data_IF_050674796753
#
_entry.id   IF_050674796753
#
_cell.length_a   1.000
_cell.length_b   1.000
_cell.length_c   1.000
_cell.angle_alpha   90.00
_cell.angle_beta   90.00
_cell.angle_gamma   90.00
#
_symmetry.space_group_name_H-M   'P 1'
#
loop_
_entity.id
_entity.type
_entity.pdbx_description
1 polymer ?
#
# COMPACT_ATOMS: atom_id res chain seq x y z
N UNK A 1 -3.11 -6.03 -33.57
CA UNK A 1 -3.57 -5.05 -32.55
C UNK A 1 -3.13 -5.75 -31.35
N UNK A 2 -2.12 -4.69 -30.55
CA UNK A 2 -1.42 -5.46 -29.57
C UNK A 2 -2.57 -5.80 -28.53
N UNK A 3 -2.69 -6.96 -27.95
CA UNK A 3 -3.69 -6.92 -26.68
C UNK A 3 -3.77 -5.72 -25.83
N UNK A 4 -4.75 -4.81 -25.44
CA UNK A 4 -4.89 -4.31 -24.55
C UNK A 4 -4.98 -4.39 -23.01
N UNK A 5 -4.06 -4.00 -22.47
CA UNK A 5 -3.91 -4.72 -20.82
C UNK A 5 -4.85 -4.15 -20.26
N UNK A 6 -5.92 -4.79 -19.93
CA UNK A 6 -7.03 -4.28 -19.01
C UNK A 6 -7.12 -4.64 -17.38
N UNK A 7 -7.58 -3.63 -17.05
CA UNK A 7 -8.14 -4.13 -15.23
C UNK A 7 -9.26 -5.05 -15.55
N UNK A 8 -8.85 -6.36 -14.27
CA UNK A 8 -9.38 -7.29 -14.24
C UNK A 8 -9.78 -7.45 -12.85
N UNK A 9 -11.20 -7.46 -12.32
CA UNK A 9 -11.42 -7.49 -11.19
C UNK A 9 -12.21 -9.16 -10.70
N UNK A 10 -12.07 -10.20 -9.78
CA UNK A 10 -12.73 -11.36 -9.59
C UNK A 10 -13.13 -11.43 -9.06
N UNK A 11 -13.95 -11.92 -8.10
CA UNK A 11 -14.57 -12.42 -6.82
C UNK A 11 -14.93 -14.04 -6.80
N UNK A 12 -14.62 -14.21 -5.67
CA UNK A 12 -15.11 -15.61 -5.62
C UNK A 12 -15.80 -16.11 -4.21
N UNK A 13 -16.51 -16.79 -4.07
CA UNK A 13 -17.85 -17.48 -3.52
C UNK A 13 -17.11 -18.37 -1.92
N UNK A 14 -15.85 -18.43 -2.32
CA UNK A 14 -14.73 -19.17 -1.11
C UNK A 14 -14.37 -18.26 -0.14
N UNK A 15 -14.47 -16.55 -0.57
CA UNK A 15 -13.81 -15.63 0.43
C UNK A 15 -15.08 -14.68 0.21
N UNK A 16 -14.94 -14.18 1.55
CA UNK A 16 -16.19 -12.76 1.75
C UNK A 16 -16.22 -12.09 0.59
N UNK A 17 -17.55 -12.06 0.13
CA UNK A 17 -18.13 -10.72 -1.23
C UNK A 17 -18.38 -9.65 -0.36
N UNK A 18 -17.75 -8.25 -0.56
CA UNK A 18 -17.76 -6.99 -0.39
C UNK A 18 -18.82 -6.00 -1.52
N UNK A 19 -19.71 -5.18 -1.18
CA UNK A 19 -20.26 -4.84 -2.51
C UNK A 19 -19.66 -3.64 -2.68
N UNK A 20 -18.66 -3.04 -1.89
CA UNK A 20 -18.36 -1.83 -1.81
C UNK A 20 -16.77 -1.89 -1.85
N UNK A 21 -16.11 -2.69 -3.08
CA UNK A 21 -14.92 -3.68 -3.24
C UNK A 21 -14.91 -4.65 -3.69
N UNK A 22 -13.56 -5.11 -5.09
CA UNK A 22 -13.43 -6.31 -5.32
C UNK A 22 -12.23 -7.21 -4.87
N UNK A 23 -12.59 -8.53 -4.40
CA UNK A 23 -11.83 -9.33 -3.91
C UNK A 23 -10.13 -8.77 -4.03
N UNK A 24 -10.09 -9.05 -5.49
CA UNK A 24 -9.35 -9.56 -6.40
C UNK A 24 -9.09 -8.27 -7.47
N UNK A 25 -7.83 -7.52 -7.57
CA UNK A 25 -8.01 -6.43 -8.99
C UNK A 25 -6.45 -6.69 -9.84
N UNK A 26 -6.11 -7.09 -10.97
CA UNK A 26 -5.52 -7.16 -11.75
C UNK A 26 -5.21 -6.64 -12.04
N UNK A 27 -4.26 -6.19 -12.48
CA UNK A 27 -3.60 -5.28 -13.91
C UNK A 27 -2.45 -6.02 -14.40
N UNK A 28 -1.84 -5.39 -15.18
CA UNK A 28 -0.36 -5.80 -15.83
C UNK A 28 0.12 -7.20 -14.92
N UNK A 29 1.21 -7.14 -14.31
CA UNK A 29 1.99 -7.93 -13.43
C UNK A 29 1.15 -7.91 -11.84
N UNK A 30 0.56 -7.33 -11.83
CA UNK A 30 0.38 -7.22 -10.25
C UNK A 30 -0.96 -7.65 -10.06
N UNK A 31 -1.43 -8.44 -8.89
CA UNK A 31 -2.92 -8.57 -7.98
C UNK A 31 -2.96 -7.99 -7.15
N UNK A 32 -4.01 -6.95 -7.31
CA UNK A 32 -3.99 -5.85 -5.40
C UNK A 32 -5.47 -6.65 -4.71
N UNK A 33 -5.60 -7.07 -3.78
CA UNK A 33 -6.26 -7.65 -2.87
C UNK A 33 -7.00 -6.77 -1.69
N UNK A 34 -8.05 -6.85 -1.96
CA UNK A 34 -8.81 -6.20 -0.53
C UNK A 34 -8.67 -6.35 0.97
N UNK A 35 -8.64 -5.99 1.93
CA UNK A 35 -8.37 -6.08 3.23
C UNK A 35 -9.40 -7.40 3.52
N UNK A 36 -9.07 -8.44 3.89
CA UNK A 36 -9.62 -9.63 4.66
C UNK A 36 -9.56 -9.64 5.94
N UNK A 37 -10.88 -9.62 6.39
CA UNK A 37 -11.74 -9.39 7.58
C UNK A 37 -11.89 -11.03 8.32
N UNK A 38 -11.67 -11.25 9.61
CA UNK A 38 -11.67 -12.66 9.85
C UNK A 38 -13.32 -13.42 9.76
N UNK A 39 -13.85 -13.13 8.59
CA UNK A 39 -14.95 -13.75 8.45
C UNK A 39 -15.21 -14.75 7.55
N UNK A 40 -16.12 -15.75 8.21
CA UNK A 40 -16.31 -16.65 7.08
C UNK A 40 -16.71 -17.00 6.47
N UNK A 41 -16.63 -17.00 5.10
CA UNK A 41 -17.09 -16.52 3.69
C UNK A 41 -18.62 -17.35 3.52
N UNK A 42 -18.84 -18.48 4.40
CA UNK A 42 -20.11 -19.48 4.46
C UNK A 42 -21.03 -18.82 4.92
N UNK A 43 -21.03 -18.29 6.13
CA UNK A 43 -21.47 -18.04 7.38
C UNK A 43 -22.25 -16.32 7.38
N UNK A 44 -20.90 -15.66 6.62
CA UNK A 44 -20.66 -14.32 6.54
C UNK A 44 -20.89 -13.46 7.63
N UNK A 45 -20.33 -14.20 8.64
CA UNK A 45 -20.01 -13.83 10.11
C UNK A 45 -18.74 -14.37 10.63
N UNK A 46 -18.24 -13.03 11.74
CA UNK A 46 -16.94 -13.04 12.01
C UNK A 46 -16.48 -14.52 13.03
N UNK A 47 -15.41 -14.70 12.69
CA UNK A 47 -14.69 -15.77 13.61
C UNK A 47 -14.50 -15.32 15.21
N UNK A 48 -15.37 -15.88 16.07
CA UNK A 48 -15.46 -15.40 17.28
C UNK A 48 -14.08 -16.33 17.51
N UNK A 49 -13.47 -15.55 18.37
CA UNK A 49 -12.14 -16.56 18.93
C UNK A 49 -10.61 -15.56 19.29
N UNK A 50 -9.60 -16.32 19.56
CA UNK A 50 -8.44 -15.19 19.68
C UNK A 50 -7.95 -15.03 18.53
N UNK A 51 -6.70 -13.72 18.64
CA UNK A 51 -5.81 -13.62 17.31
C UNK A 51 -5.33 -14.64 16.52
N UNK A 52 -5.06 -15.87 16.82
CA UNK A 52 -4.64 -16.68 16.17
C UNK A 52 -5.78 -17.37 14.95
N UNK A 53 -6.91 -17.49 15.86
CA UNK A 53 -7.94 -17.86 14.61
C UNK A 53 -8.19 -16.95 13.53
N UNK A 54 -8.66 -15.67 14.34
CA UNK A 54 -8.94 -14.32 12.97
C UNK A 54 -7.61 -14.02 11.87
N UNK A 55 -6.50 -14.26 12.47
CA UNK A 55 -5.52 -14.24 11.73
C UNK A 55 -5.62 -15.57 10.68
N UNK A 56 -5.60 -16.63 11.19
CA UNK A 56 -5.60 -18.20 10.17
C UNK A 56 -6.94 -17.60 9.17
N UNK A 57 -8.05 -16.97 9.49
CA UNK A 57 -9.23 -16.67 8.87
C UNK A 57 -8.96 -16.21 7.71
N UNK A 58 -8.12 -14.46 7.88
CA UNK A 58 -7.76 -13.57 6.97
C UNK A 58 -7.31 -14.43 5.97
N UNK A 59 -6.07 -14.98 6.58
CA UNK A 59 -5.09 -15.96 5.12
C UNK A 59 -5.61 -17.19 4.84
N UNK A 60 -6.37 -17.68 5.67
CA UNK A 60 -7.49 -18.62 4.91
C UNK A 60 -8.70 -17.68 3.45
N UNK A 61 -8.93 -16.59 3.64
CA UNK A 61 -9.91 -16.01 2.71
C UNK A 61 -8.93 -15.44 1.47
N UNK A 62 -7.59 -14.75 2.09
CA UNK A 62 -6.60 -14.47 0.74
C UNK A 62 -6.10 -15.74 0.28
N UNK A 63 -5.82 -16.71 1.06
CA UNK A 63 -5.19 -18.25 0.21
C UNK A 63 -6.55 -18.18 -0.92
N UNK A 64 -7.97 -18.70 -0.70
CA UNK A 64 -8.92 -19.01 -1.33
C UNK A 64 -9.14 -17.85 -2.82
N UNK A 65 -8.95 -16.54 -2.09
CA UNK A 65 -8.99 -15.55 -2.99
C UNK A 65 -7.72 -16.22 -4.38
N UNK A 66 -6.35 -16.07 -3.69
CA UNK A 66 -5.45 -16.45 -4.53
C UNK A 66 -5.06 -17.61 -5.62
N UNK A 67 -5.92 -18.95 -4.90
CA UNK A 67 -6.52 -20.05 -5.40
C UNK A 67 -7.38 -20.26 -6.52
N UNK A 68 -8.52 -19.16 -6.61
CA UNK A 68 -9.44 -18.66 -7.11
C UNK A 68 -8.83 -18.52 -8.64
N UNK A 69 -7.66 -17.63 -8.72
CA UNK A 69 -7.36 -16.76 -9.96
C UNK A 69 -5.65 -17.63 -10.31
N UNK A 70 -5.48 -18.85 -9.93
CA UNK A 70 -4.47 -19.78 -10.60
C UNK A 70 -3.24 -19.86 -10.02
N UNK A 71 -3.40 -19.32 -8.59
CA UNK A 71 -1.94 -18.71 -7.93
C UNK A 71 -1.94 -19.84 -6.39
N UNK A 72 -0.40 -19.57 -6.25
CA UNK A 72 -0.17 -20.43 -4.34
C UNK A 72 0.08 -19.16 -3.70
N UNK A 73 -0.11 -19.42 -2.75
CA UNK A 73 0.48 -18.19 -1.56
C UNK A 73 2.16 -17.58 -1.37
N UNK A 74 2.71 -18.50 -2.08
CA UNK A 74 4.02 -18.14 -2.37
C UNK A 74 4.38 -17.03 -3.33
N UNK A 75 2.92 -16.78 -4.12
CA UNK A 75 2.80 -15.51 -5.17
C UNK A 75 2.98 -13.94 -4.43
N UNK A 76 2.63 -14.51 -3.01
CA UNK A 76 2.51 -13.07 -2.37
C UNK A 76 3.60 -12.15 -2.62
N UNK A 77 3.42 -10.95 -2.67
CA UNK A 77 5.23 -10.16 -2.32
C UNK A 77 4.61 -9.38 -1.74
N UNK A 78 3.73 -8.71 -1.27
CA UNK A 78 4.11 -7.90 0.18
C UNK A 78 2.30 -8.22 0.79
N UNK A 79 2.19 -8.60 1.90
CA UNK A 79 1.48 -7.97 3.23
C UNK A 79 1.23 -7.07 4.13
N UNK A 80 0.06 -6.18 4.37
CA UNK A 80 0.28 -5.40 5.22
C UNK A 80 -1.16 -5.92 6.13
N UNK A 81 -0.66 -6.14 7.43
CA UNK A 81 -1.58 -6.44 8.54
C UNK A 81 -1.60 -5.38 9.95
N UNK A 82 -2.79 -5.07 9.78
CA UNK A 82 -3.39 -4.08 10.66
C UNK A 82 -4.35 -4.92 11.84
N UNK A 83 -3.67 -4.12 13.34
CA UNK A 83 -4.40 -5.26 13.95
C UNK A 83 -5.03 -3.87 15.44
N UNK A 84 -5.45 -4.79 16.47
CA UNK A 84 -6.21 -3.56 17.23
C UNK A 84 -5.50 -3.39 18.76
N UNK A 85 -4.27 -4.37 19.03
CA UNK A 85 -3.02 -4.91 20.06
C UNK A 85 -1.99 -5.11 19.35
N UNK A 86 -1.10 -4.37 19.56
CA UNK A 86 0.39 -4.38 18.86
C UNK A 86 1.10 -5.76 19.77
N UNK A 87 0.61 -5.89 20.67
CA UNK A 87 0.69 -7.05 21.82
C UNK A 87 0.66 -8.20 20.56
N UNK A 88 -0.65 -8.56 20.09
CA UNK A 88 -0.45 -9.20 19.83
C UNK A 88 0.52 -10.08 18.27
N UNK A 89 1.13 -9.20 18.09
CA UNK A 89 2.36 -9.82 17.16
C UNK A 89 3.08 -11.10 17.33
N UNK A 90 3.27 -11.45 18.18
CA UNK A 90 4.06 -12.42 18.68
C UNK A 90 3.10 -13.88 18.24
N UNK A 91 1.67 -13.57 18.69
CA UNK A 91 0.58 -14.52 18.53
C UNK A 91 0.33 -15.00 16.68
N UNK A 92 0.53 -13.67 16.08
CA UNK A 92 0.39 -13.42 14.84
C UNK A 92 1.73 -14.19 13.68
N UNK A 93 2.82 -14.32 14.27
CA UNK A 93 4.15 -14.36 13.99
C UNK A 93 4.68 -16.15 13.96
N UNK A 94 3.49 -16.65 14.88
CA UNK A 94 3.31 -17.88 14.72
C UNK A 94 2.58 -18.56 13.68
N UNK A 95 1.58 -18.04 13.29
CA UNK A 95 0.39 -18.41 12.16
C UNK A 95 0.68 -18.07 10.56
N UNK A 96 0.69 -16.38 10.42
CA UNK A 96 1.06 -16.36 9.35
C UNK A 96 2.53 -16.87 8.11
N UNK A 97 3.67 -17.48 8.94
CA UNK A 97 4.61 -18.48 7.70
C UNK A 97 3.79 -19.39 7.63
N UNK A 98 3.18 -20.31 8.28
CA UNK A 98 2.94 -21.59 8.04
C UNK A 98 1.75 -21.30 6.81
N UNK A 99 1.60 -20.26 6.11
CA UNK A 99 0.93 -20.51 4.91
C UNK A 99 2.17 -20.41 3.66
N UNK A 100 3.23 -20.05 3.88
CA UNK A 100 4.25 -20.13 2.89
C UNK A 100 4.95 -21.37 2.86
N UNK A 101 5.70 -22.12 1.51
CA UNK A 101 6.38 -22.64 1.88
C UNK A 101 7.79 -22.30 1.14
N UNK A 102 7.78 -20.83 0.74
CA UNK A 102 8.97 -20.27 0.06
C UNK A 102 9.66 -19.37 0.79
N UNK A 103 9.88 -18.31 0.28
CA UNK A 103 10.68 -16.94 0.62
C UNK A 103 9.19 -16.12 1.20
N UNK A 104 9.28 -15.60 2.62
CA UNK A 104 8.35 -15.11 2.65
C UNK A 104 7.90 -13.45 2.15
N UNK A 105 6.80 -13.15 1.73
CA UNK A 105 6.33 -11.82 1.47
C UNK A 105 7.00 -10.91 2.13
N UNK A 106 7.09 -9.05 2.06
CA UNK A 106 7.66 -8.03 2.31
C UNK A 106 6.20 -7.77 3.32
N UNK A 107 6.38 -7.41 4.58
CA UNK A 107 5.41 -7.37 5.86
C UNK A 107 5.46 -5.61 6.29
N UNK A 108 3.94 -5.48 6.44
CA UNK A 108 3.82 -3.46 7.19
C UNK A 108 3.22 -4.57 8.44
N UNK A 109 3.01 -4.40 9.59
CA UNK A 109 2.27 -4.79 10.85
C UNK A 109 2.36 -2.81 11.37
N UNK A 110 1.38 -2.94 11.96
CA UNK A 110 1.08 -1.66 12.63
C UNK A 110 -0.52 -1.94 13.76
N UNK A 111 -0.98 -1.55 14.69
CA UNK A 111 -2.24 -1.13 15.51
C UNK A 111 -2.69 -0.04 14.92
N UNK A 112 -4.26 -0.54 15.12
CA UNK A 112 -5.04 0.73 14.26
C UNK A 112 -6.18 1.03 15.52
N UNK A 113 -6.85 2.38 15.03
CA UNK A 113 -7.67 2.53 16.07
C UNK A 113 -9.02 1.79 15.90
N UNK A 114 -9.53 1.10 14.81
CA UNK A 114 -10.14 0.85 15.05
C UNK A 114 -10.28 -0.14 13.59
N UNK A 115 -10.84 -1.66 13.47
CA UNK A 115 -11.68 -1.91 12.31
C UNK A 115 -12.52 -2.06 11.93
N UNK A 116 -12.92 -2.33 10.19
CA UNK A 116 -14.48 -2.40 9.93
C UNK A 116 -15.32 -2.90 10.78
N UNK A 117 -15.05 -4.46 11.07
CA UNK A 117 -15.87 -5.31 12.30
C UNK A 117 -15.85 -4.79 13.30
N UNK A 118 -16.56 -4.74 14.37
CA UNK A 118 -16.19 -4.25 16.23
C UNK A 118 -15.22 -5.30 16.30
N UNK A 119 -15.36 -6.52 16.48
CA UNK A 119 -15.92 -7.99 17.17
C UNK A 119 -13.95 -8.51 16.14
N UNK A 120 -12.93 -7.57 15.24
CA UNK A 120 -12.37 -8.16 14.49
C UNK A 120 -11.11 -7.37 15.54
N UNK A 121 -9.77 -7.85 15.70
CA UNK A 121 -8.91 -8.15 16.13
C UNK A 121 -7.86 -7.61 14.82
N UNK A 122 -7.92 -8.02 13.78
CA UNK A 122 -7.24 -8.34 12.60
C UNK A 122 -7.67 -8.11 11.40
N UNK A 123 -7.26 -7.40 10.69
CA UNK A 123 -7.22 -7.32 9.06
C UNK A 123 -5.81 -7.60 8.00
N UNK A 124 -5.98 -8.18 7.12
CA UNK A 124 -4.74 -8.45 5.91
C UNK A 124 -5.04 -8.23 4.75
N UNK A 125 -4.29 -7.42 4.01
CA UNK A 125 -4.34 -7.26 2.69
C UNK A 125 -3.34 -7.61 2.19
N UNK A 126 -2.74 -7.86 0.72
CA UNK A 126 -2.02 -8.62 0.41
C UNK A 126 -1.81 -7.84 -1.24
N UNK A 127 -0.12 -8.09 -2.00
CA UNK A 127 -0.26 -7.92 -3.09
C UNK A 127 0.26 -8.99 -3.61
N UNK A 128 0.22 -9.66 -4.92
CA UNK A 128 0.26 -10.78 -5.39
C UNK A 128 1.24 -10.62 -6.92
N UNK A 129 2.28 -10.67 -7.21
CA UNK A 129 2.87 -11.18 -8.32
C UNK A 129 1.63 -12.15 -9.31
N UNK A 130 1.73 -11.77 -10.18
CA UNK A 130 1.37 -12.74 -11.72
C UNK A 130 -0.25 -11.86 -11.98
N UNK A 131 -0.93 -10.68 -12.20
CA UNK A 131 -1.89 -10.33 -12.34
C UNK A 131 -2.04 -10.62 -13.75
N UNK A 132 -3.01 -11.48 -14.02
CA UNK A 132 -4.00 -12.00 -15.05
C UNK A 132 -4.86 -10.64 -16.02
N UNK A 133 -4.07 -9.57 -16.32
CA UNK A 133 -4.83 -8.70 -17.01
C UNK A 133 -5.90 -9.45 -18.28
N UNK A 134 -5.28 -10.24 -19.12
CA UNK A 134 -5.39 -10.79 -20.12
C UNK A 134 -4.86 -10.20 -21.81
N UNK A 135 -4.60 -10.77 -22.65
CA UNK A 135 -4.23 -12.19 -23.46
C UNK A 135 -2.50 -12.17 -23.34
N UNK A 136 -1.77 -13.41 -23.19
CA UNK A 136 -0.55 -13.99 -23.34
C UNK A 136 0.51 -12.92 -24.04
N UNK A 137 1.05 -12.55 -22.50
CA UNK A 137 2.30 -12.20 -23.49
C UNK A 137 3.05 -13.72 -23.44
N UNK A 138 3.97 -14.01 -24.13
CA UNK A 138 4.46 -15.73 -24.65
C UNK A 138 5.14 -15.55 -22.78
N UNK A 139 4.62 -16.96 -22.15
CA UNK A 139 5.28 -16.66 -20.53
C UNK A 139 6.52 -16.41 -20.56
N UNK A 140 7.07 -15.81 -20.08
CA UNK A 140 8.40 -15.49 -19.43
C UNK A 140 8.19 -15.84 -18.51
N UNK A 141 9.63 -16.82 -17.74
CA UNK A 141 9.64 -16.75 -16.13
C UNK A 141 10.06 -15.70 -15.50
N UNK A 142 8.56 -15.53 -15.38
CA UNK A 142 8.96 -13.63 -14.03
C UNK A 142 8.78 -14.58 -12.38
N UNK A 143 9.99 -14.53 -11.93
CA UNK A 143 10.19 -14.60 -10.68
C UNK A 143 10.32 -14.10 -9.61
N UNK A 144 9.34 -14.08 -8.76
CA UNK A 144 9.22 -13.35 -7.30
C UNK A 144 10.74 -13.48 -7.42
N UNK A 145 11.80 -12.06 -6.34
CA UNK A 145 12.94 -12.52 -6.59
C UNK A 145 12.89 -11.61 -4.98
N UNK A 146 13.68 -12.56 -3.86
CA UNK A 146 13.19 -12.09 -2.11
C UNK A 146 15.09 -11.95 -2.17
N UNK A 147 15.45 -10.49 -1.00
CA UNK A 147 16.72 -10.48 -0.89
C UNK A 147 16.70 -9.96 0.76
N UNK A 148 17.82 -10.58 1.53
CA UNK A 148 18.07 -9.20 2.57
C UNK A 148 19.34 -9.28 2.51
N UNK A 149 19.58 -8.45 3.44
CA UNK A 149 21.23 -7.48 3.74
C UNK A 149 21.35 -7.52 4.73
N UNK A 150 22.67 -8.11 5.46
CA UNK A 150 22.66 -8.11 6.75
C UNK A 150 22.82 -6.66 7.62
N UNK A 151 23.24 -5.45 6.70
CA UNK A 151 23.18 -3.85 7.03
C UNK A 151 21.61 -3.06 6.83
N UNK A 152 20.14 -4.24 7.38
CA UNK A 152 19.47 -3.50 7.58
C UNK A 152 18.84 -4.62 8.89
N UNK A 153 17.26 -4.18 9.63
CA UNK A 153 16.47 -5.25 10.33
C UNK A 153 16.50 -6.43 9.74
N UNK A 154 16.15 -7.99 10.38
CA UNK A 154 16.00 -8.74 10.35
C UNK A 154 14.84 -9.25 11.07
N UNK A 155 14.21 -10.37 10.30
CA UNK A 155 12.70 -10.94 10.71
C UNK A 155 12.44 -12.07 10.16
N UNK A 156 11.12 -12.23 10.36
CA UNK A 156 10.49 -12.92 9.97
C UNK A 156 9.42 -11.99 8.34
N UNK A 157 9.94 -12.05 7.90
CA UNK A 157 9.97 -11.41 6.45
C UNK A 157 11.12 -11.32 5.55
N UNK A 158 10.89 -11.19 4.02
CA UNK A 158 12.20 -10.41 3.25
C UNK A 158 11.76 -9.29 3.27
N UNK A 159 13.23 -8.26 3.39
CA UNK A 159 13.17 -6.97 3.20
C UNK A 159 12.82 -6.42 2.35
N UNK A 160 13.22 -7.08 0.82
CA UNK A 160 12.20 -6.76 -0.44
C UNK A 160 11.87 -8.29 -1.08
N UNK A 161 10.96 -8.23 -2.08
CA UNK A 161 10.33 -8.94 -2.94
C UNK A 161 10.28 -8.11 -4.08
N UNK A 162 11.59 -8.34 -4.91
CA UNK A 162 10.88 -7.84 -6.62
C UNK A 162 10.14 -9.07 -7.44
N UNK A 163 9.51 -8.24 -8.55
CA UNK A 163 8.49 -9.19 -9.13
C UNK A 163 8.33 -8.05 -10.32
N UNK A 164 8.63 -8.57 -11.63
CA UNK A 164 8.34 -7.93 -12.63
C UNK A 164 9.29 -6.33 -12.43
N UNK A 165 9.12 -5.00 -12.87
CA UNK A 165 8.95 -3.67 -12.94
C UNK A 165 9.40 -3.64 -11.35
N UNK A 166 8.57 -3.68 -10.40
CA UNK A 166 9.15 -3.37 -9.41
C UNK A 166 9.48 -4.16 -7.90
N UNK A 167 9.55 -3.69 -6.74
CA UNK A 167 10.51 -4.14 -5.54
C UNK A 167 9.72 -3.50 -4.47
N UNK A 168 8.89 -4.19 -3.92
CA UNK A 168 8.65 -3.94 -2.24
C UNK A 168 9.37 -4.72 -1.51
N UNK A 169 9.72 -2.97 -0.45
CA UNK A 169 10.32 -3.47 0.57
C UNK A 169 8.99 -3.43 2.07
N UNK A 170 9.34 -4.31 2.88
CA UNK A 170 9.01 -4.46 4.55
C UNK A 170 8.99 -3.14 5.04
N UNK A 171 8.22 -3.22 6.04
CA UNK A 171 8.40 -1.64 6.61
C UNK A 171 9.61 -1.60 7.51
N UNK A 172 10.70 -0.57 7.52
CA UNK A 172 11.91 -0.48 8.05
C UNK A 172 10.99 0.54 9.53
N UNK A 173 11.58 -0.39 10.50
CA UNK A 173 11.52 0.29 12.16
C UNK A 173 12.80 0.62 12.14
N UNK A 174 12.86 1.78 12.97
CA UNK A 174 14.39 2.50 13.13
C UNK A 174 14.82 2.02 14.35
N UNK A 175 15.31 0.37 13.52
CA UNK A 175 16.18 -0.69 14.29
C UNK A 175 17.65 -0.29 13.96
N UNK A 176 18.90 -0.01 14.68
CA UNK A 176 20.20 0.02 14.47
C UNK A 176 19.93 -1.54 14.43
N UNK A 177 20.64 -1.79 12.59
CA UNK A 177 21.12 -3.26 12.62
C UNK A 177 22.34 -3.76 13.24
N UNK A 178 22.99 -3.15 13.98
CA UNK A 178 24.25 -3.96 14.86
C UNK A 178 23.85 -4.02 15.97
N UNK A 179 22.74 -3.51 16.48
CA UNK A 179 22.75 -3.62 17.88
C UNK A 179 21.14 -4.29 17.78
N UNK A 180 20.66 -4.52 16.74
CA UNK A 180 18.90 -5.03 16.80
C UNK A 180 17.66 -4.35 18.05
N UNK A 181 18.35 -3.13 18.62
CA UNK A 181 17.17 -2.11 19.27
C UNK A 181 17.11 -1.14 18.49
N UNK A 182 16.10 0.22 19.02
CA UNK A 182 15.55 0.93 18.47
C UNK A 182 16.73 1.95 18.92
N UNK A 183 16.91 2.96 17.79
CA UNK A 183 17.82 4.08 17.98
C UNK A 183 17.53 5.23 19.29
N UNK A 184 18.22 5.43 20.03
CA UNK A 184 17.76 6.90 21.10
C UNK A 184 17.84 7.90 20.36
N UNK A 185 16.45 8.84 20.92
CA UNK A 185 16.45 9.76 20.28
C UNK A 185 14.47 10.11 20.09
N UNK A 186 14.13 10.81 19.45
CA UNK A 186 13.09 11.16 18.98
C UNK A 186 12.73 10.80 18.25
N UNK A 187 11.42 11.55 17.33
CA UNK A 187 10.73 11.85 15.90
C UNK A 187 12.18 11.51 15.23
N UNK A 188 13.36 12.57 15.27
CA UNK A 188 13.65 12.63 13.81
C UNK A 188 15.30 11.60 13.68
N UNK A 189 15.49 11.31 14.69
CA UNK A 189 16.52 10.39 14.86
C UNK A 189 15.79 8.76 14.10
N UNK A 190 14.91 8.80 14.97
CA UNK A 190 13.90 6.95 14.79
C UNK A 190 13.60 7.58 12.83
N UNK A 191 13.06 8.65 12.21
CA UNK A 191 12.74 8.56 10.86
C UNK A 191 14.33 8.28 10.08
N UNK A 192 15.18 9.22 11.01
CA UNK A 192 16.64 8.75 9.97
C UNK A 192 16.96 7.80 9.60
N UNK A 193 16.71 6.74 10.93
CA UNK A 193 16.98 5.27 11.07
C UNK A 193 16.66 4.80 9.97
N UNK A 194 15.02 4.77 10.35
CA UNK A 194 14.24 4.14 9.26
C UNK A 194 14.54 4.25 7.21
N UNK A 195 14.86 5.88 7.59
CA UNK A 195 15.45 5.73 5.87
C UNK A 195 17.15 5.88 6.13
N UNK A 196 17.55 5.19 6.84
CA UNK A 196 19.34 4.79 6.52
C UNK A 196 19.03 2.93 6.09
N UNK A 197 17.61 2.18 6.99
CA UNK A 197 17.55 1.07 6.87
C UNK A 197 17.09 0.49 5.15
N UNK A 198 16.07 1.59 5.53
CA UNK A 198 15.85 1.77 3.53
C UNK A 198 16.98 2.10 2.46
N UNK A 199 17.66 3.13 2.61
CA UNK A 199 18.94 3.21 1.63
C UNK A 199 19.79 1.85 2.04
N UNK A 200 20.16 1.10 3.21
CA UNK A 200 20.71 -0.22 3.13
C UNK A 200 20.33 -1.28 2.24
N UNK A 201 19.10 -1.51 2.00
CA UNK A 201 18.35 -2.63 1.48
C UNK A 201 18.44 -2.26 0.13
N UNK A 202 18.27 -1.17 -0.50
CA UNK A 202 18.60 -0.22 -1.99
C UNK A 202 19.80 -0.89 -2.42
N UNK A 203 20.59 -0.21 -1.53
CA UNK A 203 22.00 -0.59 -1.94
C UNK A 203 22.58 -1.95 -2.22
N UNK A 204 21.84 -2.92 -1.22
CA UNK A 204 22.02 -3.98 -1.68
C UNK A 204 21.32 -5.07 -2.47
N UNK A 205 20.42 -4.53 -3.38
CA UNK A 205 19.97 -4.51 -4.39
C UNK A 205 20.30 -3.84 -5.79
N UNK A 206 21.74 -3.08 -5.64
CA UNK A 206 21.69 -2.10 -6.75
C UNK A 206 21.23 -1.03 -6.53
N UNK A 207 20.05 -0.42 -6.28
CA UNK A 207 19.27 0.65 -6.06
C UNK A 207 19.08 1.97 -5.55
N UNK A 208 19.00 3.13 -5.62
CA UNK A 208 19.07 4.05 -4.51
C UNK A 208 18.08 5.03 -4.28
N UNK A 209 17.96 5.35 -3.00
CA UNK A 209 16.84 6.27 -3.23
C UNK A 209 15.86 6.83 -3.93
N UNK A 210 16.40 7.65 -5.61
CA UNK A 210 15.61 8.39 -6.26
C UNK A 210 14.98 6.91 -6.93
N UNK A 211 14.89 5.95 -6.76
CA UNK A 211 14.05 4.91 -7.37
C UNK A 211 12.78 4.65 -6.24
N UNK A 212 12.80 5.46 -5.39
CA UNK A 212 11.52 4.69 -4.57
C UNK A 212 10.30 5.65 -5.16
N UNK A 213 8.98 5.15 -6.09
CA UNK A 213 8.21 5.98 -7.10
C UNK A 213 6.72 5.89 -5.26
N UNK A 214 6.96 5.15 -3.84
CA UNK A 214 6.16 5.46 -2.90
C UNK A 214 6.52 5.42 -1.55
N UNK A 215 5.83 6.15 -0.89
CA UNK A 215 6.57 5.65 0.51
C UNK A 215 4.89 6.02 1.63
N UNK A 216 4.89 4.71 2.56
CA UNK A 216 4.23 5.04 3.62
C UNK A 216 4.45 4.73 4.61
N UNK A 217 4.13 5.71 5.42
CA UNK A 217 4.76 6.46 7.00
C UNK A 217 3.52 6.50 7.54
N UNK A 218 4.13 5.46 8.65
CA UNK A 218 3.25 4.60 10.14
C UNK A 218 4.26 5.59 11.02
N UNK A 219 2.79 6.77 12.19
CA UNK A 219 3.55 7.52 12.47
C UNK A 219 2.41 7.32 14.00
N UNK A 220 3.29 7.09 15.30
CA UNK A 220 2.56 7.60 16.57
C UNK A 220 1.56 8.35 16.90
N UNK A 221 1.95 9.86 16.43
CA UNK A 221 1.64 11.23 17.08
C UNK A 221 1.96 12.02 15.34
N UNK A 222 0.38 12.35 15.05
CA UNK A 222 0.89 13.09 13.95
C UNK A 222 1.13 14.53 14.30
N UNK A 223 1.68 14.70 15.51
CA UNK A 223 2.02 16.41 15.47
C UNK A 223 3.87 16.03 14.83
N UNK A 224 4.07 14.47 14.77
CA UNK A 224 5.40 15.07 14.36
C UNK A 224 5.68 14.79 13.17
N UNK A 225 4.49 15.19 12.06
CA UNK A 225 4.71 15.04 10.76
C UNK A 225 5.33 16.26 10.24
N UNK A 226 5.25 17.05 10.48
CA UNK A 226 6.24 18.25 9.80
C UNK A 226 8.00 17.48 9.83
N UNK A 227 8.43 17.10 11.77
CA UNK A 227 9.59 16.73 11.44
C UNK A 227 9.89 15.60 10.90
N UNK A 228 9.27 15.00 10.31
CA UNK A 228 9.34 14.08 9.44
C UNK A 228 9.79 13.78 8.30
N UNK A 229 8.91 15.41 7.89
CA UNK A 229 8.68 15.86 6.24
C UNK A 229 10.38 16.70 6.27
N UNK A 230 10.92 16.97 7.43
CA UNK A 230 12.27 17.38 6.73
C UNK A 230 12.85 16.77 6.76
N UNK A 231 12.99 15.34 7.64
CA UNK A 231 13.84 14.59 7.59
C UNK A 231 13.57 13.38 5.91
N UNK A 232 12.75 13.70 5.49
CA UNK A 232 12.51 13.21 4.11
C UNK A 232 13.41 14.05 3.23
N UNK A 233 12.76 15.15 3.23
CA UNK A 233 13.33 16.40 2.08
C UNK A 233 15.10 15.90 2.14
N UNK A 234 15.67 15.22 3.09
CA UNK A 234 17.23 15.30 2.88
C UNK A 234 17.55 14.24 2.28
N UNK A 235 16.44 13.06 2.16
CA UNK A 235 16.92 11.97 1.39
C UNK A 235 16.67 11.97 -0.16
N UNK A 236 15.65 12.96 -0.22
CA UNK A 236 14.98 13.11 -1.60
C UNK A 236 15.49 14.63 -2.14
N UNK A 237 16.78 14.95 -2.68
CA UNK A 237 17.25 16.02 -3.20
C UNK A 237 16.59 16.63 -4.49
N UNK A 238 16.14 15.70 -5.01
CA UNK A 238 15.92 16.24 -6.68
C UNK A 238 14.58 15.79 -6.91
N UNK A 239 13.98 14.55 -6.41
CA UNK A 239 12.60 14.22 -7.03
C UNK A 239 11.93 13.72 -5.77
N UNK A 240 10.64 13.69 -5.27
CA UNK A 240 10.07 13.30 -4.32
C UNK A 240 8.74 12.41 -4.16
N UNK A 241 9.05 11.09 -3.46
CA UNK A 241 8.07 9.86 -4.37
C UNK A 241 6.34 10.52 -3.76
N UNK A 242 5.64 9.87 -4.39
CA UNK A 242 4.32 9.87 -3.58
C UNK A 242 4.35 9.47 -2.42
N UNK A 243 3.12 9.70 -1.48
CA UNK A 243 3.50 9.99 -0.17
C UNK A 243 1.98 9.75 0.54
N UNK A 244 2.25 8.63 1.60
CA UNK A 244 0.75 8.76 2.37
C UNK A 244 1.56 8.57 4.13
N UNK A 245 1.03 9.85 5.05
CA UNK A 245 0.80 9.25 6.46
C UNK A 245 -0.52 8.29 7.16
N UNK A 246 0.18 8.14 7.78
CA UNK A 246 -0.75 6.26 8.51
C UNK A 246 -0.40 6.82 9.86
N UNK A 247 -2.14 7.35 10.74
CA UNK A 247 -1.78 7.46 12.53
C UNK A 247 -1.82 6.00 12.71
N UNK A 248 -1.25 5.78 13.42
CA UNK A 248 -1.29 4.16 13.92
C UNK A 248 -1.37 4.54 15.44
N UNK A 249 -2.49 3.30 16.42
CA UNK A 249 -2.26 3.06 17.77
C UNK A 249 -1.00 3.02 18.08
N UNK A 250 -0.30 2.21 17.80
CA UNK A 250 0.80 1.83 18.02
C UNK A 250 1.37 0.72 16.95
N UNK A 251 3.28 0.74 17.03
CA UNK A 251 3.78 0.08 16.11
C UNK A 251 5.22 -0.94 17.13
N UNK A 252 5.70 -1.98 16.31
CA UNK A 252 6.18 -3.10 16.92
C UNK A 252 7.60 -2.57 18.01
N UNK A 253 7.96 -2.62 18.40
CA UNK A 253 9.28 -2.38 19.66
C UNK A 253 8.57 -1.02 20.24
N UNK A 254 7.87 -0.30 20.43
CA UNK A 254 6.90 0.74 20.71
C UNK A 254 7.74 1.78 19.79
N UNK A 255 8.43 1.71 18.79
CA UNK A 255 8.95 2.68 18.04
C UNK A 255 7.49 4.09 17.59
N UNK A 256 8.36 4.99 17.23
CA UNK A 256 7.37 6.95 16.95
C UNK A 256 6.98 6.56 15.76
N UNK A 257 7.60 5.80 14.17
CA UNK A 257 7.68 5.66 13.42
C UNK A 257 8.34 4.47 12.62
N UNK A 258 7.48 3.75 11.04
CA UNK A 258 8.22 3.15 10.60
C UNK A 258 7.77 3.62 8.97
N UNK A 259 8.26 3.06 8.04
CA UNK A 259 8.15 3.71 7.10
C UNK A 259 8.18 2.20 5.67
N UNK A 260 7.59 1.89 5.11
CA UNK A 260 7.15 1.31 3.91
C UNK A 260 7.40 1.68 2.51
N UNK A 261 8.04 1.27 1.63
CA UNK A 261 8.03 1.73 0.65
C UNK A 261 8.13 0.71 -0.56
N UNK A 262 7.36 1.18 -2.14
CA UNK A 262 7.49 0.96 -3.44
C UNK A 262 8.88 1.29 -3.87
N UNK A 263 9.51 0.85 -4.97
CA UNK A 263 10.40 1.28 -5.67
C UNK A 263 10.44 0.38 -7.27
N UNK A 264 10.59 1.36 -7.91
CA UNK A 264 10.77 1.10 -9.45
C UNK A 264 12.08 0.29 -9.94
N UNK A 265 11.88 -0.30 -10.80
CA UNK A 265 12.72 -1.31 -10.71
C UNK A 265 13.20 -2.56 -9.99
N UNK A 266 12.82 -3.77 -10.29
CA UNK A 266 12.57 -5.44 -9.72
C UNK A 266 13.31 -5.59 -10.47
N UNK A 267 14.23 -6.50 -9.89
CA UNK A 267 15.07 -7.97 -10.47
C UNK A 267 14.05 -9.03 -10.51
N UNK A 268 12.75 -8.92 -10.74
CA UNK A 268 12.35 -10.09 -11.04
C UNK A 268 11.96 -10.89 -12.60
N UNK A 269 13.21 -10.10 -13.38
CA UNK A 269 13.16 -10.98 -14.60
C UNK A 269 14.66 -11.02 -14.52
N UNK A 270 15.23 -11.98 -15.96
CA UNK A 270 16.73 -11.28 -16.80
C UNK A 270 16.56 -9.99 -17.32
N UNK A 271 17.71 -9.45 -16.86
CA UNK A 271 18.14 -8.31 -17.24
C UNK A 271 17.26 -8.11 -18.28
N UNK A 272 16.46 -7.15 -18.66
CA UNK A 272 15.38 -6.47 -19.96
C UNK A 272 16.92 -6.34 -20.56
N UNK A 273 16.98 -5.90 -21.74
CA UNK A 273 17.67 -5.44 -23.08
C UNK A 273 17.76 -4.53 -22.16
N UNK A 274 19.02 -3.49 -22.28
CA UNK A 274 19.52 -2.35 -21.60
C UNK A 274 18.38 -1.27 -22.52
N UNK A 275 17.81 -1.25 -23.49
CA UNK A 275 17.40 -0.46 -24.40
C UNK A 275 15.96 -0.69 -24.09
N UNK A 276 15.30 -1.65 -23.20
CA UNK A 276 13.93 -1.41 -22.46
C UNK A 276 13.87 -0.81 -21.31
N UNK A 277 15.17 -0.20 -20.36
CA UNK A 277 15.07 -0.04 -18.94
C UNK A 277 15.13 1.50 -19.57
N UNK A 278 15.62 1.68 -20.70
CA UNK A 278 15.82 3.37 -21.07
C UNK A 278 14.57 3.78 -21.48
N UNK A 279 13.45 3.33 -21.74
CA UNK A 279 12.13 3.57 -21.82
C UNK A 279 11.39 3.54 -20.47
N UNK A 280 11.37 3.28 -19.22
CA UNK A 280 10.59 3.47 -18.32
C UNK A 280 11.26 4.92 -17.31
N UNK A 281 10.39 5.75 -17.29
CA UNK A 281 11.14 6.76 -16.63
C UNK A 281 10.21 6.83 -15.13
N UNK A 282 10.21 7.32 -14.11
CA UNK A 282 9.61 7.86 -13.14
C UNK A 282 9.21 8.88 -13.37
N UNK A 283 8.37 9.26 -13.50
CA UNK A 283 7.48 10.55 -13.65
C UNK A 283 6.44 10.92 -12.69
N UNK A 284 7.12 12.15 -11.56
CA UNK A 284 6.26 12.62 -10.63
C UNK A 284 5.63 13.55 -11.78
N UNK A 285 3.97 13.98 -11.04
CA UNK A 285 3.17 15.17 -11.68
C UNK A 285 2.45 15.75 -10.57
N UNK A 286 1.93 16.90 -10.63
CA UNK A 286 2.02 17.59 -9.44
C UNK A 286 0.37 18.20 -10.79
N UNK A 287 -0.61 19.12 -9.80
CA UNK A 287 -1.46 19.30 -10.81
C UNK A 287 -2.03 20.82 -10.30
N UNK A 288 -2.52 21.67 -10.47
CA UNK A 288 -2.68 22.95 -9.42
C UNK A 288 -4.53 22.65 -9.60
N UNK A 289 -5.33 21.71 -10.02
CA UNK A 289 -6.54 21.15 -9.48
C UNK A 289 -6.66 20.56 -8.65
N UNK A 290 -5.49 20.10 -7.64
CA UNK A 290 -5.34 19.35 -6.36
C UNK A 290 -4.69 20.26 -4.95
N UNK A 291 -4.66 20.08 -4.11
CA UNK A 291 -4.44 20.79 -2.67
C UNK A 291 -2.67 20.96 -3.21
N UNK A 292 -1.71 22.16 -3.00
CA UNK A 292 -0.48 21.67 -2.75
C UNK A 292 0.32 21.24 -1.97
N UNK A 293 1.31 20.62 -2.17
CA UNK A 293 2.43 19.36 -1.30
C UNK A 293 3.92 19.45 -1.59
N UNK A 294 4.15 19.31 -0.86
CA UNK A 294 5.91 19.40 -0.47
C UNK A 294 6.42 17.61 -0.79
N UNK A 295 5.47 17.31 -1.46
CA UNK A 295 6.05 15.94 -2.13
C UNK A 295 4.89 15.79 -3.86
N UNK A 296 5.35 14.47 -3.92
CA UNK A 296 4.31 14.22 -5.54
C UNK A 296 2.79 13.93 -5.55
N UNK A 297 2.21 14.46 -6.10
CA UNK A 297 0.64 14.22 -5.94
C UNK A 297 0.50 12.65 -6.32
N UNK A 298 1.06 12.72 -7.52
CA UNK A 298 1.72 10.99 -7.88
C UNK A 298 2.58 10.99 -8.48
N UNK A 299 2.87 9.84 -8.56
CA UNK A 299 4.10 8.97 -9.30
C UNK A 299 4.12 7.83 -10.11
N UNK A 300 4.42 8.01 -11.26
CA UNK A 300 4.00 7.11 -12.53
C UNK A 300 5.30 6.35 -12.88
N UNK A 301 5.48 4.59 -13.12
CA UNK A 301 6.43 4.22 -13.36
C UNK A 301 5.75 2.90 -14.43
N UNK A 302 6.60 2.41 -15.26
CA UNK A 302 6.18 1.71 -15.52
C UNK A 302 4.85 1.45 -15.99
N UNK A 303 3.46 0.40 -15.65
CA UNK A 303 2.34 0.22 -15.75
C UNK A 303 1.41 0.90 -14.67
N UNK A 304 1.93 1.47 -13.61
CA UNK A 304 1.13 2.44 -12.31
C UNK A 304 1.80 3.41 -11.90
N UNK A 305 0.68 4.00 -11.37
CA UNK A 305 0.55 5.33 -10.44
C UNK A 305 0.27 5.10 -9.42
N UNK A 306 1.07 5.68 -8.34
CA UNK A 306 1.12 6.23 -7.17
C UNK A 306 0.36 7.47 -6.36
N UNK A 307 -0.61 7.23 -6.02
CA UNK A 307 -1.60 8.33 -5.53
C UNK A 307 -0.71 8.59 -4.72
N UNK A 308 -0.43 9.93 -3.90
CA UNK A 308 -0.18 10.29 -2.55
C UNK A 308 -1.64 10.56 -1.80
N UNK A 309 -1.72 10.75 -0.42
CA UNK A 309 -2.94 10.79 0.33
C UNK A 309 -3.26 12.13 0.85
N UNK A 310 -4.58 11.65 -0.39
CA UNK A 310 -5.58 13.10 -0.20
C UNK A 310 -6.62 13.33 0.89
N UNK A 311 -5.97 14.26 1.37
CA UNK A 311 -6.66 14.85 2.60
C UNK A 311 -8.14 15.86 2.02
N UNK A 312 -9.22 16.23 2.92
CA UNK A 312 -10.01 17.12 2.51
C UNK A 312 -10.14 18.11 2.19
N UNK A 313 -8.59 18.69 1.69
CA UNK A 313 -8.30 19.88 0.97
C UNK A 313 -8.79 20.64 -0.12
N UNK A 314 -9.30 21.65 0.00
CA UNK A 314 -10.43 22.21 -1.05
C UNK A 314 -8.59 23.06 -1.90
N UNK A 315 -8.63 22.45 -3.31
CA UNK A 315 -7.40 22.97 -3.82
C UNK A 315 -6.94 24.85 -4.31
N UNK A 316 -8.45 25.52 -3.58
CA UNK A 316 -8.25 27.13 -3.89
C UNK A 316 -7.25 27.34 -2.94
N UNK A 317 -7.23 27.10 -1.80
CA UNK A 317 -6.74 27.90 -0.11
C UNK A 317 -6.02 26.44 0.62
N UNK A 318 -5.88 25.24 0.33
CA UNK A 318 -5.34 23.99 0.92
C UNK A 318 -5.97 24.09 2.26
N UNK A 319 -7.21 24.53 2.42
CA UNK A 319 -8.22 24.70 4.15
C UNK A 319 -9.22 23.22 3.64
N UNK A 320 -9.08 22.52 4.69
CA UNK A 320 -10.03 21.35 5.12
C UNK A 320 -11.27 21.84 4.53
N UNK A 321 -12.71 20.85 4.01
CA UNK A 321 -13.67 21.88 3.58
C UNK A 321 -14.59 21.95 4.49
N UNK A 322 -15.54 22.74 4.96
CA UNK A 322 -16.41 22.49 6.06
C UNK A 322 -17.43 21.63 5.52
N UNK A 323 -18.17 21.42 6.90
CA UNK A 323 -19.16 19.78 6.60
C UNK A 323 -18.60 18.85 7.39
N UNK A 324 -19.45 17.99 7.28
CA UNK A 324 -18.76 16.77 7.88
C UNK A 324 -18.12 15.63 7.17
N UNK A 325 -18.51 14.17 7.77
CA UNK A 325 -17.25 13.04 6.75
C UNK A 325 -17.95 13.63 5.23
N UNK A 326 -19.21 13.53 5.10
CA UNK A 326 -19.42 13.52 3.46
C UNK A 326 -19.18 14.57 2.76
N UNK A 327 -19.24 15.63 2.49
CA UNK A 327 -18.29 16.37 2.41
C UNK A 327 -16.96 16.20 2.22
N UNK A 328 -16.07 15.60 3.08
CA UNK A 328 -14.54 15.83 3.40
C UNK A 328 -14.21 13.97 2.47
N UNK A 329 -14.84 13.26 2.63
CA UNK A 329 -15.09 12.14 1.78
C UNK A 329 -15.14 12.04 0.32
N UNK A 330 -15.71 13.12 0.26
CA UNK A 330 -16.31 13.67 -1.22
C UNK A 330 -15.22 14.63 -1.86
N UNK A 331 -14.84 15.33 -1.16
CA UNK A 331 -13.33 16.53 -1.51
C UNK A 331 -12.12 15.44 -1.42
N UNK A 332 -11.88 14.81 -0.90
CA UNK A 332 -10.81 13.64 -0.72
C UNK A 332 -10.62 12.85 -2.56
N UNK A 333 -12.05 12.45 -2.85
CA UNK A 333 -12.35 11.98 -3.98
C UNK A 333 -12.10 12.76 -4.90
N UNK A 334 -12.60 14.18 -5.22
CA UNK A 334 -12.65 14.94 -5.99
C UNK A 334 -10.93 15.12 -6.21
N UNK A 335 -10.21 15.52 -5.28
CA UNK A 335 -9.01 15.34 -5.39
C UNK A 335 -8.18 14.50 -5.89
N UNK A 336 -8.57 12.91 -5.74
CA UNK A 336 -7.90 12.01 -6.64
C UNK A 336 -8.21 12.16 -8.02
N UNK A 337 -9.58 12.35 -8.00
CA UNK A 337 -10.15 12.34 -9.36
C UNK A 337 -9.28 13.50 -10.57
N UNK A 338 -9.59 15.15 -9.78
CA UNK A 338 -8.03 16.13 -10.26
C UNK A 338 -6.79 15.25 -10.80
N UNK A 339 -6.69 14.65 -9.57
CA UNK A 339 -5.26 13.99 -10.36
C UNK A 339 -4.74 13.50 -11.10
N UNK A 340 -5.83 12.02 -11.05
CA UNK A 340 -6.09 11.16 -12.12
C UNK A 340 -6.08 11.53 -13.57
N UNK A 341 -7.02 12.84 -13.66
CA UNK A 341 -7.48 13.44 -15.02
C UNK A 341 -6.21 14.23 -15.85
N UNK A 342 -5.69 14.57 -14.70
CA UNK A 342 -4.51 15.48 -14.74
C UNK A 342 -3.12 14.61 -15.42
N UNK A 343 -2.98 13.52 -15.74
CA UNK A 343 -2.64 12.42 -16.11
C UNK A 343 -3.10 11.78 -17.24
N UNK A 344 -4.24 12.05 -17.83
CA UNK A 344 -5.44 11.55 -18.87
C UNK A 344 -6.11 10.13 -18.35
N UNK A 345 -6.05 9.92 -17.09
CA UNK A 345 -6.82 8.65 -16.82
C UNK A 345 -8.26 8.73 -16.09
N UNK A 346 -9.04 7.82 -15.47
CA UNK A 346 -10.26 8.10 -15.24
C UNK A 346 -10.48 6.98 -13.95
N UNK A 347 -11.27 7.74 -12.81
CA UNK A 347 -11.32 6.69 -11.77
C UNK A 347 -11.54 5.45 -12.06
N UNK A 348 -12.06 4.73 -13.05
CA UNK A 348 -12.29 3.05 -12.88
C UNK A 348 -11.12 2.92 -13.36
N UNK A 349 -9.72 3.36 -13.89
CA UNK A 349 -8.67 2.85 -13.65
C UNK A 349 -7.96 2.53 -12.51
N UNK A 350 -8.88 3.00 -11.20
CA UNK A 350 -8.09 2.89 -10.21
C UNK A 350 -7.86 0.79 -9.77
N UNK A 351 -6.69 0.63 -9.32
CA UNK A 351 -7.21 -0.87 -8.69
C UNK A 351 -6.79 -1.16 -7.34
N UNK A 352 -6.61 -0.37 -6.60
CA UNK A 352 -6.23 0.30 -5.16
C UNK A 352 -7.05 1.20 -4.52
N UNK A 353 -7.79 0.92 -3.66
CA UNK A 353 -7.90 2.25 -2.44
C UNK A 353 -7.42 2.34 -1.10
N UNK A 354 -7.16 2.93 -0.54
CA UNK A 354 -6.42 3.07 0.88
C UNK A 354 -7.41 3.90 1.60
N UNK A 355 -8.35 3.82 2.41
CA UNK A 355 -8.73 4.77 3.49
C UNK A 355 -8.67 4.35 5.11
N UNK A 356 -8.58 6.19 5.32
CA UNK A 356 -8.19 6.27 6.83
C UNK A 356 -9.60 7.12 7.36
N UNK A 357 -10.54 6.70 8.25
CA UNK A 357 -11.26 7.00 8.90
C UNK A 357 -10.90 7.55 10.43
N UNK A 358 -11.67 8.37 11.19
CA UNK A 358 -11.16 9.18 11.98
C UNK A 358 -12.34 8.27 13.02
N UNK A 359 -13.67 8.12 12.55
CA UNK A 359 -14.67 7.44 12.79
C UNK A 359 -15.57 6.69 12.16
N UNK A 360 -15.49 5.02 13.02
CA UNK A 360 -15.41 3.96 12.07
C UNK A 360 -17.38 3.85 11.58
N UNK A 361 -17.68 4.33 13.00
CA UNK A 361 -19.56 4.46 12.69
C UNK A 361 -19.72 5.47 11.35
N UNK A 362 -18.65 6.58 10.66
CA UNK A 362 -19.29 6.99 9.54
C UNK A 362 -19.07 5.88 8.02
N UNK A 363 -18.41 4.94 8.90
CA UNK A 363 -18.18 3.89 7.45
C UNK A 363 -19.44 3.93 6.12
N UNK A 364 -20.38 3.55 6.25
CA UNK A 364 -21.69 3.87 5.35
C UNK A 364 -21.97 5.41 4.89
N UNK A 365 -21.50 6.05 5.08
CA UNK A 365 -21.67 7.67 4.60
C UNK A 365 -20.68 7.60 3.90
N UNK A 366 -19.05 7.20 3.96
CA UNK A 366 -18.00 7.02 3.22
C UNK A 366 -18.40 6.34 2.07
N UNK A 367 -19.05 4.99 1.93
CA UNK A 367 -19.20 3.71 1.41
C UNK A 367 -20.07 4.50 0.50
N UNK A 368 -21.25 5.38 0.65
CA UNK A 368 -22.10 5.91 -0.11
C UNK A 368 -22.21 6.99 -1.23
N UNK A 369 -21.19 7.89 -0.67
CA UNK A 369 -19.96 8.71 -1.42
C UNK A 369 -18.76 7.84 -2.67
N UNK A 370 -18.34 6.86 -2.10
CA UNK A 370 -17.26 6.30 -2.82
C UNK A 370 -17.40 6.03 -4.19
N UNK A 371 -18.90 4.83 -3.97
CA UNK A 371 -19.42 4.33 -5.33
C UNK A 371 -20.04 5.01 -6.03
N UNK A 372 -20.24 6.44 -5.58
CA UNK A 372 -20.67 7.51 -7.15
C UNK A 372 -19.41 7.86 -7.90
N UNK A 373 -18.12 7.67 -7.79
CA UNK A 373 -17.06 7.68 -8.32
C UNK A 373 -16.68 7.00 -9.31
N UNK A 374 -17.35 6.07 -9.51
CA UNK A 374 -17.38 4.40 -10.45
C UNK A 374 -18.38 4.03 -10.97
N UNK A 375 -17.87 3.95 -12.41
CA UNK A 375 -19.00 3.50 -12.85
C UNK A 375 -18.77 2.03 -13.42
N UNK A 376 -18.02 1.29 -13.18
CA UNK A 376 -17.63 -0.09 -13.30
C UNK A 376 -17.30 -0.66 -12.62
N UNK A 377 -17.04 -1.81 -11.96
CA UNK A 377 -16.22 -2.71 -11.31
C UNK A 377 -14.81 -2.03 -10.00
N UNK A 378 -15.13 -2.14 -8.63
CA UNK A 378 -14.75 -1.07 -8.02
C UNK A 378 -13.16 -1.59 -7.66
N UNK A 379 -12.47 -0.82 -7.52
CA UNK A 379 -11.10 -1.00 -6.94
C UNK A 379 -10.68 -2.32 -5.66
N UNK A 380 -9.62 -2.65 -5.49
CA UNK A 380 -9.41 -3.56 -4.25
C UNK A 380 -9.29 -2.55 -2.94
N UNK A 381 -9.63 -2.94 -2.10
CA UNK A 381 -9.97 -1.67 -0.52
C UNK A 381 -9.50 -1.70 0.43
N UNK A 382 -8.44 -1.64 1.15
CA UNK A 382 -8.46 -1.46 2.28
C UNK A 382 -9.23 0.09 3.57
N UNK A 383 -9.55 -0.77 4.31
CA UNK A 383 -10.20 0.98 5.19
C UNK A 383 -9.44 0.47 6.69
N UNK A 384 -8.82 1.36 7.40
CA UNK A 384 -8.24 1.39 8.64
C UNK A 384 -9.09 3.09 9.46
N UNK A 385 -9.39 2.57 10.71
CA UNK A 385 -9.75 3.54 11.72
C UNK A 385 -8.46 3.97 12.18
N UNK A 386 -8.22 5.57 12.32
CA UNK A 386 -7.19 5.85 12.76
C UNK A 386 -7.69 7.14 13.96
N UNK A 387 -6.73 7.52 14.59
CA UNK A 387 -7.36 8.32 16.30
C UNK A 387 -7.20 9.88 15.87
N UNK A 388 -6.09 10.12 14.47
CA UNK A 388 -6.34 11.47 14.33
C UNK A 388 -5.48 11.35 12.61
N UNK A 389 -5.67 12.70 12.21
CA UNK A 389 -5.10 12.50 11.01
C UNK A 389 -4.67 14.62 10.66
N UNK A 390 -3.61 14.29 9.55
CA UNK A 390 -3.62 15.98 9.73
C UNK A 390 -4.33 16.93 9.14
N UNK A 391 -4.54 18.27 9.88
CA UNK A 391 -5.46 19.06 9.83
C UNK A 391 -6.92 18.89 10.47
N UNK A 392 -7.48 18.20 11.50
CA UNK A 392 -7.98 17.63 11.92
C UNK A 392 -8.91 17.30 11.37
N UNK A 393 -8.62 16.42 9.71
CA UNK A 393 -9.37 16.06 8.99
C UNK A 393 -10.31 14.19 9.31
N UNK A 394 -11.28 14.32 8.96
CA UNK A 394 -12.14 13.33 9.46
C UNK A 394 -11.51 12.00 8.43
N UNK A 395 -10.89 12.14 7.15
CA UNK A 395 -10.27 10.64 6.16
C UNK A 395 -9.38 11.48 5.30
N UNK A 396 -8.89 10.42 5.07
CA UNK A 396 -7.81 10.37 4.03
C UNK A 396 -7.69 9.22 3.06
N UNK A 397 -7.61 9.35 1.76
CA UNK A 397 -7.57 8.45 0.61
C UNK A 397 -6.22 8.01 0.08
N UNK A 398 -5.80 7.20 -0.45
CA UNK A 398 -4.81 7.02 -1.17
C UNK A 398 -5.43 6.09 -2.46
N UNK A 399 -4.57 6.06 -3.48
CA UNK A 399 -4.80 5.12 -4.42
C UNK A 399 -3.95 4.75 -5.57
N UNK A 400 -3.97 3.31 -5.85
CA UNK A 400 -3.12 3.06 -7.19
C UNK A 400 -4.09 2.62 -8.46
N UNK A 401 -3.47 3.58 -9.44
CA UNK A 401 -3.80 3.61 -10.80
C UNK A 401 -2.71 2.55 -11.82
N UNK A 402 -3.70 2.40 -12.63
CA UNK A 402 -3.50 1.49 -13.60
C UNK A 402 -3.03 2.17 -14.95
N UNK A 403 -2.56 1.67 -15.88
CA UNK A 403 -2.62 2.46 -17.57
C UNK A 403 -1.61 3.68 -17.41
N UNK A 404 -0.87 3.76 -16.47
CA UNK A 404 -0.02 4.96 -16.57
C UNK A 404 1.40 4.27 -17.06
N UNK A 405 1.72 4.55 -18.48
CA UNK A 405 2.51 3.96 -18.80
C UNK A 405 3.95 5.63 -18.30
N UNK A 406 4.89 5.23 -17.76
CA UNK A 406 6.26 6.26 -17.89
C UNK A 406 6.66 6.53 -18.86
N UNK A 407 6.16 5.85 -20.08
CA UNK A 407 6.60 5.94 -21.39
C UNK A 407 6.69 7.46 -21.88
N UNK A 408 7.46 8.20 -22.22
CA UNK A 408 7.20 9.46 -23.39
C UNK A 408 6.59 9.01 -24.94
N UNK A 409 5.25 10.06 -24.78
CA UNK A 409 5.08 9.64 -26.68
C UNK A 409 6.04 10.08 -27.14
N UNK A 410 5.95 8.66 -28.37
CA UNK A 410 7.17 8.84 -29.77
C UNK A 410 6.57 10.05 -30.68
N UNK A 411 6.98 11.42 -30.07
CA UNK A 411 7.47 12.49 -31.32
C UNK A 411 7.13 12.08 -32.71
#
# INVERSE_FOLDING_TARGET
MAADIVKVSRNTENAPICAVSTQTVAFSHYNNISAQLPIDPKTGEIVIGCINDQTKQCLNNIQSIVESIGHVMDDVVKINIFVKNISDIDAIKKVYPTFFQGPLPTVTIAAVAALPVSDALVQIDALISNGEGTAPQAPCELIKVSRNTEHAPQGLYSQTAAFSHYNNLSAQLPIEPKTGEIVQGGIKEQSQQCLNNINAILESIGHTMADIVKTTIFLKNISDAEAINEVCGQFFPSYVPARSLVSVADLPMNALVQIDVVVSHGDGTPPQLPEDTRLLVIEANNTVNAPEVDYSHSVAFSHYNHISGQLPLSPKNNEVVAGGIKEQVKQCLENIKNIVESVEHVMDDIVKVNIQIKNMDDINIVNEVYTTFFNHELPARTVIGVSELPMDALIQIDAVVSNCEGTPPKY
#
